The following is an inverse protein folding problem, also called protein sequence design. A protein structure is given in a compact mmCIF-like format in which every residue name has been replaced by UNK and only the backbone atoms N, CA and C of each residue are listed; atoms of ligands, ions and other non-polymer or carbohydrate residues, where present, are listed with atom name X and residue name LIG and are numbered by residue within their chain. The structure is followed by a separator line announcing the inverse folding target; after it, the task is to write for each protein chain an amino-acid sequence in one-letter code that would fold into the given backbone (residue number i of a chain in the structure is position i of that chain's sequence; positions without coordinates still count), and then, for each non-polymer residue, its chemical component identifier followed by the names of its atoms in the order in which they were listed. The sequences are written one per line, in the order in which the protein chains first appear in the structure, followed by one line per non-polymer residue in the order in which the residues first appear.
data_IF_388301368664
#
_entry.id   IF_388301368664
#
_cell.length_a   1.000
_cell.length_b   1.000
_cell.length_c   1.000
_cell.angle_alpha   90.00
_cell.angle_beta   90.00
_cell.angle_gamma   90.00
#
_symmetry.space_group_name_H-M   'P 1'
#
loop_
_entity.id
_entity.type
_entity.pdbx_description
1 polymer ?
#
# COMPACT_ATOMS: atom_id res chain seq x y z
N UNK A 1 -35.42 39.94 -28.88
CA UNK A 1 -36.02 38.58 -29.02
C UNK A 1 -34.83 37.76 -29.38
N UNK A 2 -34.79 36.56 -28.25
CA UNK A 2 -33.53 35.82 -28.16
C UNK A 2 -33.62 34.83 -29.62
N UNK A 3 -32.42 35.17 -30.24
CA UNK A 3 -31.76 34.05 -31.36
C UNK A 3 -30.72 32.81 -30.35
N UNK A 4 -31.15 31.50 -30.28
CA UNK A 4 -30.30 30.57 -29.11
C UNK A 4 -29.11 30.45 -29.55
N UNK A 5 -28.35 30.27 -29.11
CA UNK A 5 -27.10 29.62 -28.79
C UNK A 5 -26.97 27.93 -28.96
N UNK A 6 -26.97 27.68 -30.05
CA UNK A 6 -26.87 26.19 -30.30
C UNK A 6 -25.45 25.67 -29.91
N UNK A 7 -25.15 25.63 -28.48
CA UNK A 7 -24.04 24.58 -28.22
C UNK A 7 -24.19 23.25 -28.37
N UNK A 8 -24.04 22.65 -29.14
CA UNK A 8 -24.16 20.74 -29.12
C UNK A 8 -23.76 20.29 -28.63
N UNK A 9 -24.24 19.91 -27.44
CA UNK A 9 -23.98 19.24 -26.24
C UNK A 9 -23.51 17.54 -27.34
N UNK A 10 -21.94 17.41 -27.69
CA UNK A 10 -21.62 15.88 -27.71
C UNK A 10 -21.28 15.31 -26.41
N UNK A 11 -22.76 14.61 -26.66
CA UNK A 11 -22.80 13.57 -25.16
C UNK A 11 -21.96 12.46 -26.11
N UNK A 12 -21.40 11.76 -25.20
CA UNK A 12 -20.32 10.98 -25.78
C UNK A 12 -21.34 9.49 -25.46
N UNK A 13 -21.78 9.10 -26.54
CA UNK A 13 -22.42 8.07 -26.45
C UNK A 13 -21.28 6.48 -25.89
N UNK A 14 -20.84 6.58 -24.84
CA UNK A 14 -20.36 5.38 -23.99
C UNK A 14 -20.84 4.09 -24.70
N UNK A 15 -20.52 3.77 -25.42
CA UNK A 15 -20.47 1.97 -26.10
C UNK A 15 -19.89 1.32 -25.17
N UNK A 16 -20.67 0.78 -24.38
CA UNK A 16 -20.58 -0.39 -23.50
C UNK A 16 -20.51 -1.38 -24.57
N UNK A 17 -18.60 -1.44 -24.66
CA UNK A 17 -18.85 -3.36 -25.53
C UNK A 17 -19.26 -4.19 -24.72
N UNK A 18 -19.95 -4.92 -25.03
CA UNK A 18 -21.12 -5.94 -24.11
C UNK A 18 -19.79 -6.99 -24.33
N UNK A 19 -19.03 -7.05 -23.13
CA UNK A 19 -18.54 -8.30 -23.36
C UNK A 19 -19.27 -9.47 -23.06
N UNK A 20 -18.87 -10.40 -23.69
CA UNK A 20 -19.36 -11.63 -24.20
C UNK A 20 -19.66 -12.44 -22.42
N UNK A 21 -20.83 -13.44 -22.52
CA UNK A 21 -21.03 -14.01 -21.39
C UNK A 21 -19.73 -14.73 -20.58
N UNK A 22 -19.28 -15.48 -21.89
CA UNK A 22 -18.48 -16.56 -22.12
C UNK A 22 -16.93 -16.36 -21.88
N UNK A 23 -16.67 -14.94 -22.00
CA UNK A 23 -14.90 -14.06 -21.53
C UNK A 23 -14.54 -14.24 -19.93
N UNK A 24 -15.96 -14.22 -19.37
CA UNK A 24 -15.45 -14.57 -17.85
C UNK A 24 -15.10 -15.72 -17.11
N UNK A 25 -15.92 -16.86 -17.80
CA UNK A 25 -15.39 -18.12 -17.16
C UNK A 25 -14.43 -18.62 -17.87
N UNK A 26 -14.01 -18.18 -19.25
CA UNK A 26 -12.68 -18.58 -19.62
C UNK A 26 -11.47 -17.66 -19.01
N UNK A 27 -11.30 -16.57 -18.76
CA UNK A 27 -10.95 -15.65 -17.96
C UNK A 27 -10.29 -16.32 -16.66
N UNK A 28 -11.29 -16.55 -15.84
CA UNK A 28 -11.17 -17.33 -14.41
C UNK A 28 -10.74 -18.57 -14.89
N UNK A 29 -10.77 -19.45 -16.12
CA UNK A 29 -10.02 -20.32 -16.06
C UNK A 29 -9.05 -20.58 -15.97
N UNK A 30 -8.04 -19.39 -17.13
CA UNK A 30 -6.91 -18.93 -17.28
C UNK A 30 -6.32 -18.26 -15.67
N UNK A 31 -7.17 -17.64 -15.09
CA UNK A 31 -6.63 -17.29 -13.74
C UNK A 31 -5.85 -18.29 -12.95
N UNK A 32 -6.81 -19.69 -12.76
CA UNK A 32 -6.78 -21.57 -11.51
C UNK A 32 -5.86 -21.98 -12.87
N UNK A 33 -5.35 -21.78 -13.83
CA UNK A 33 -4.44 -22.61 -14.24
C UNK A 33 -3.28 -22.10 -14.02
N UNK A 34 -3.14 -20.39 -13.82
CA UNK A 34 -1.88 -19.85 -13.23
C UNK A 34 -1.79 -19.93 -12.10
N UNK A 35 -2.37 -20.31 -11.59
CA UNK A 35 -2.08 -20.52 -9.76
C UNK A 35 -1.81 -22.01 -10.03
N UNK A 36 -2.14 -22.97 -10.38
CA UNK A 36 -1.54 -24.42 -10.28
C UNK A 36 0.23 -24.41 -11.19
N UNK A 37 0.14 -23.37 -11.59
CA UNK A 37 1.43 -23.51 -12.40
C UNK A 37 2.80 -23.54 -11.51
N UNK A 38 2.40 -22.31 -10.30
CA UNK A 38 3.31 -21.94 -9.40
C UNK A 38 2.65 -21.16 -8.23
N UNK A 39 3.40 -20.92 -7.15
CA UNK A 39 3.15 -19.92 -6.43
C UNK A 39 3.66 -18.28 -6.91
N UNK A 40 2.70 -17.00 -6.85
CA UNK A 40 3.16 -15.97 -7.41
C UNK A 40 4.30 -15.45 -6.65
N UNK A 41 5.25 -14.83 -7.07
CA UNK A 41 6.27 -13.93 -6.45
C UNK A 41 5.79 -13.54 -4.90
N UNK A 42 6.49 -12.97 -3.76
CA UNK A 42 5.95 -12.66 -2.99
C UNK A 42 5.46 -11.25 -2.85
N UNK A 43 4.60 -10.81 -2.58
CA UNK A 43 4.24 -9.14 -2.62
C UNK A 43 4.00 -8.55 -0.94
N UNK A 44 5.18 -7.49 -0.64
CA UNK A 44 4.34 -7.49 0.77
C UNK A 44 2.93 -6.73 1.24
N UNK A 45 2.99 -6.83 2.06
CA UNK A 45 1.40 -6.48 2.49
C UNK A 45 0.89 -4.76 2.35
N UNK A 46 1.67 -4.17 2.30
CA UNK A 46 1.17 -2.57 1.38
C UNK A 46 1.21 -2.48 0.70
N UNK A 47 1.19 -3.40 -0.27
CA UNK A 47 0.98 -3.38 -1.68
C UNK A 47 -0.55 -3.41 -1.95
N UNK A 48 -1.16 -3.94 -1.22
CA UNK A 48 -2.43 -4.71 -1.23
C UNK A 48 -3.56 -3.62 -1.16
N UNK A 49 -4.38 -3.05 -2.08
CA UNK A 49 -5.64 -1.80 -1.79
C UNK A 49 -6.30 -1.80 -0.35
N UNK A 50 -6.44 -2.87 0.14
CA UNK A 50 -6.93 -3.01 1.39
C UNK A 50 -5.78 -2.44 2.66
N UNK A 51 -4.53 -1.94 2.33
CA UNK A 51 -4.06 -1.70 3.36
C UNK A 51 -3.75 -0.19 3.53
N UNK A 52 -3.99 0.41 4.83
CA UNK A 52 -3.63 1.95 5.66
C UNK A 52 -2.61 1.82 6.32
N UNK A 53 -1.42 2.38 6.18
CA UNK A 53 -0.32 2.63 7.36
C UNK A 53 -1.00 3.35 8.80
N UNK A 54 -1.28 4.31 8.82
CA UNK A 54 -1.71 5.09 10.08
C UNK A 54 -3.28 3.84 10.66
N UNK A 55 -3.88 3.36 9.91
CA UNK A 55 -5.05 2.82 10.69
C UNK A 55 -4.42 1.37 11.39
N UNK A 56 -3.78 0.64 10.59
CA UNK A 56 -2.64 -0.83 11.16
C UNK A 56 -1.66 -0.05 12.25
N UNK A 57 -0.91 1.29 12.13
CA UNK A 57 -0.13 1.68 13.42
C UNK A 57 -1.27 2.29 14.87
N UNK A 58 -2.51 2.12 14.31
CA UNK A 58 -3.14 2.77 15.12
C UNK A 58 -4.16 1.11 15.91
N UNK A 59 -4.22 0.37 15.41
CA UNK A 59 -5.00 -0.67 15.89
C UNK A 59 -3.20 -1.90 15.99
N UNK A 60 -1.89 -1.89 15.82
CA UNK A 60 -1.46 -1.75 16.62
C UNK A 60 -1.04 -1.42 18.17
N UNK A 61 -1.32 -0.25 18.36
CA UNK A 61 -0.97 0.19 19.53
C UNK A 61 -2.78 -0.14 20.66
N UNK A 62 -3.95 0.18 19.88
CA UNK A 62 -4.82 -0.85 20.94
C UNK A 62 -4.68 -2.24 21.30
N UNK A 63 -3.89 -3.22 19.94
CA UNK A 63 -3.72 -4.34 20.64
C UNK A 63 -3.02 -5.02 21.99
N UNK A 64 -2.18 -4.03 21.88
CA UNK A 64 -0.91 -4.21 23.01
C UNK A 64 -1.56 -3.65 23.75
N UNK A 65 -2.78 -2.77 24.15
CA UNK A 65 -2.87 -1.65 25.18
C UNK A 65 -2.09 -0.60 25.37
N UNK A 66 -1.38 -0.38 24.53
CA UNK A 66 -0.29 0.66 25.05
C UNK A 66 -0.66 1.94 24.43
N UNK A 67 -0.06 3.24 25.02
CA UNK A 67 -0.31 4.62 24.22
C UNK A 67 1.14 4.97 23.57
N UNK A 68 1.11 4.81 22.26
CA UNK A 68 2.65 4.90 21.99
C UNK A 68 2.04 6.04 20.90
N UNK A 69 3.50 7.23 20.64
CA UNK A 69 3.21 7.91 19.46
C UNK A 69 3.48 7.51 18.23
N UNK A 70 2.25 7.88 17.59
CA UNK A 70 2.49 6.89 16.10
C UNK A 70 3.71 7.36 15.19
N UNK A 71 4.48 8.49 15.79
CA UNK A 71 5.55 9.16 14.94
C UNK A 71 6.64 8.56 15.35
N UNK A 72 6.25 7.73 16.45
CA UNK A 72 7.65 6.81 17.48
C UNK A 72 7.76 5.95 16.68
N UNK A 73 6.20 5.23 16.46
CA UNK A 73 6.14 3.86 16.40
C UNK A 73 6.70 4.05 14.51
N UNK A 74 6.35 4.70 13.96
CA UNK A 74 6.57 4.58 12.43
C UNK A 74 7.85 4.56 12.10
N UNK A 75 8.93 5.50 12.96
CA UNK A 75 10.44 5.65 13.24
C UNK A 75 11.31 4.14 13.77
N UNK A 76 10.23 3.62 14.54
CA UNK A 76 10.81 2.28 15.56
C UNK A 76 10.69 1.04 14.00
N UNK A 77 10.15 1.25 13.16
CA UNK A 77 9.67 0.32 12.24
C UNK A 77 10.14 0.04 10.86
N UNK A 78 10.87 1.25 10.76
CA UNK A 78 11.84 1.81 9.54
C UNK A 78 13.08 1.14 9.98
N UNK A 79 13.26 0.05 9.00
CA UNK A 79 15.21 -0.66 9.12
C UNK A 79 15.60 0.19 8.17
N UNK A 80 17.07 0.37 8.53
CA UNK A 80 18.44 0.62 7.74
C UNK A 80 18.36 0.39 6.47
N UNK A 81 17.55 -0.63 5.83
CA UNK A 81 17.86 -1.41 4.82
C UNK A 81 17.12 -0.51 3.56
N UNK A 82 15.49 -0.19 4.52
CA UNK A 82 14.80 0.27 3.74
C UNK A 82 15.29 1.95 3.17
N UNK A 83 15.81 2.23 4.72
CA UNK A 83 16.30 3.84 3.92
C UNK A 83 17.18 3.85 2.76
N UNK A 84 18.80 3.00 3.08
CA UNK A 84 19.15 2.78 2.27
C UNK A 84 18.63 2.46 0.57
N UNK A 85 17.62 1.66 0.24
CA UNK A 85 16.76 1.49 -0.54
C UNK A 85 16.07 2.82 -1.34
N UNK A 86 15.27 3.48 -0.62
CA UNK A 86 14.95 4.57 -1.09
C UNK A 86 15.45 5.60 -1.57
N UNK A 87 16.58 6.36 -0.53
CA UNK A 87 17.57 6.91 -1.30
C UNK A 87 18.55 7.21 -2.60
N UNK A 88 18.20 5.99 -3.46
CA UNK A 88 18.20 6.29 -4.52
C UNK A 88 17.44 6.68 -5.42
N UNK A 89 16.04 6.60 -5.05
CA UNK A 89 14.61 6.87 -5.91
C UNK A 89 14.09 7.97 -5.83
N UNK A 90 14.16 9.13 -4.87
CA UNK A 90 13.69 10.31 -4.88
C UNK A 90 14.43 11.20 -4.27
N UNK A 91 14.84 12.71 -4.48
CA UNK A 91 15.32 13.78 -3.27
C UNK A 91 14.99 13.97 -2.13
N UNK A 92 12.94 13.82 -2.12
CA UNK A 92 12.18 13.97 -1.20
C UNK A 92 12.52 13.34 0.32
N UNK A 93 13.14 12.27 0.00
CA UNK A 93 13.22 11.33 0.99
C UNK A 93 14.44 11.30 1.77
N UNK A 94 14.94 12.33 2.26
CA UNK A 94 16.31 12.10 2.23
C UNK A 94 17.17 12.20 3.83
N UNK A 95 15.77 12.17 4.89
CA UNK A 95 16.09 11.80 6.30
C UNK A 95 14.94 10.68 6.92
N UNK A 96 14.56 10.04 6.48
CA UNK A 96 14.15 8.84 7.23
C UNK A 96 14.47 8.59 8.49
N UNK A 97 15.00 9.12 9.54
CA UNK A 97 15.45 8.36 10.99
C UNK A 97 14.67 6.73 10.66
N UNK A 98 15.66 6.10 11.24
CA UNK A 98 15.70 4.70 11.56
C UNK A 98 15.68 4.22 12.43
N UNK A 99 15.30 2.78 12.68
CA UNK A 99 15.33 2.41 14.32
C UNK A 99 16.56 1.75 15.02
N UNK A 100 17.42 1.89 14.45
CA UNK A 100 19.16 1.53 15.28
C UNK A 100 19.25 2.06 16.50
N UNK A 101 18.87 3.51 16.86
CA UNK A 101 18.59 3.74 17.90
C UNK A 101 18.14 2.96 19.36
N UNK A 102 16.90 3.18 18.74
CA UNK A 102 15.86 2.39 19.61
C UNK A 102 15.89 0.86 19.95
N UNK A 103 16.51 -0.12 18.32
CA UNK A 103 16.81 -1.10 18.86
C UNK A 103 18.25 -0.84 19.96
N UNK A 104 19.39 -0.32 20.00
CA UNK A 104 20.18 -0.20 20.72
C UNK A 104 19.71 -0.08 22.36
N UNK A 105 18.86 1.08 22.41
CA UNK A 105 18.21 1.54 23.54
C UNK A 105 17.75 0.03 24.25
N UNK A 106 16.60 -0.98 23.66
CA UNK A 106 16.35 -1.92 24.01
C UNK A 106 17.10 -3.31 24.52
N UNK A 107 18.19 -3.20 23.72
CA UNK A 107 19.09 -4.14 24.44
C UNK A 107 20.02 -3.89 25.72
N UNK A 108 20.53 -2.61 25.83
CA UNK A 108 20.63 -2.36 27.41
C UNK A 108 19.76 -2.73 28.14
N UNK A 109 18.40 -2.77 28.41
CA UNK A 109 17.55 -3.00 29.08
C UNK A 109 17.18 -4.50 29.07
N UNK A 110 17.32 -5.06 28.59
CA UNK A 110 17.45 -6.82 28.33
C UNK A 110 18.62 -7.64 29.17
N UNK A 111 19.34 -6.89 29.25
CA UNK A 111 21.08 -7.83 30.11
C UNK A 111 20.63 -7.58 31.17
N UNK A 112 19.59 -7.29 32.32
CA UNK A 112 19.25 -7.09 33.10
C UNK A 112 18.65 -8.90 33.84
N UNK A 113 18.21 -9.44 33.35
CA UNK A 113 18.03 -10.78 33.36
C UNK A 113 19.18 -11.98 33.21
#
# INVERSE_FOLDING_TARGET
MRLFNSVGILVPVVRYIRVARWVRPYLRDLYYRRLDIGPEPYRPRSIWPTWNFDAELSAFCHRINEQLPPSKLAVALIDKSYVAFTKSSSPEDRNYANNVEYANAGNLTGTFL
#
